data_IF_056559028282
#
_entry.id   IF_056559028282
#
_cell.length_a   1.000
_cell.length_b   1.000
_cell.length_c   1.000
_cell.angle_alpha   90.00
_cell.angle_beta   90.00
_cell.angle_gamma   90.00
#
_symmetry.space_group_name_H-M   'P 1'
#
loop_
_entity.id
_entity.type
_entity.pdbx_description
1 polymer ?
#
# COMPACT_ATOMS: atom_id res chain seq x y z
N UNK A 1 4.14 -31.92 26.11
CA UNK A 1 4.22 -32.73 25.02
C UNK A 1 5.14 -31.80 23.70
N UNK A 2 5.87 -32.24 23.05
CA UNK A 2 7.07 -31.66 22.21
C UNK A 2 6.33 -30.96 20.88
N UNK A 3 6.39 -29.95 20.47
CA UNK A 3 6.60 -29.19 19.46
C UNK A 3 7.57 -29.91 18.62
N UNK A 4 6.63 -30.35 17.85
CA UNK A 4 7.59 -30.92 16.37
C UNK A 4 7.27 -29.99 14.88
N UNK A 5 8.40 -29.12 15.15
CA UNK A 5 8.45 -28.15 13.94
C UNK A 5 7.65 -28.73 12.65
N UNK A 6 7.31 -28.01 11.61
CA UNK A 6 6.92 -28.55 10.02
C UNK A 6 8.36 -29.34 9.98
N UNK A 7 9.39 -28.88 9.53
CA UNK A 7 10.77 -29.29 9.54
C UNK A 7 10.60 -30.84 9.99
N UNK A 8 10.76 -30.73 11.18
CA UNK A 8 10.79 -32.28 11.72
C UNK A 8 9.88 -33.54 10.69
N UNK A 9 8.38 -32.70 10.90
CA UNK A 9 7.11 -33.93 10.26
C UNK A 9 7.60 -34.12 9.36
N UNK A 10 8.57 -33.11 8.36
CA UNK A 10 8.75 -33.12 6.72
C UNK A 10 10.03 -33.98 6.32
N UNK A 11 10.95 -34.11 7.54
CA UNK A 11 12.32 -34.38 7.03
C UNK A 11 12.44 -35.40 6.11
N UNK A 12 11.64 -36.36 5.98
CA UNK A 12 11.41 -37.75 4.90
C UNK A 12 11.55 -36.78 3.27
N UNK A 13 11.14 -36.20 3.03
CA UNK A 13 10.85 -35.52 1.53
C UNK A 13 12.04 -35.11 1.33
N UNK A 14 13.72 -34.83 2.13
CA UNK A 14 14.80 -34.77 1.53
C UNK A 14 15.78 -36.58 1.80
N UNK A 15 15.18 -37.40 2.45
CA UNK A 15 15.51 -38.58 2.87
C UNK A 15 15.37 -39.43 1.60
N UNK A 16 15.72 -39.24 0.57
CA UNK A 16 15.12 -40.08 -0.62
C UNK A 16 16.01 -41.17 -0.61
N UNK A 17 17.03 -41.55 -0.91
CA UNK A 17 18.03 -42.40 -1.23
C UNK A 17 19.08 -42.77 -0.11
N UNK A 18 18.85 -43.99 0.61
CA UNK A 18 19.62 -44.53 1.76
C UNK A 18 21.18 -44.79 1.08
N UNK A 19 21.64 -44.06 2.05
CA UNK A 19 23.04 -43.62 1.66
C UNK A 19 23.91 -45.20 1.87
N UNK A 20 23.69 -46.14 2.01
CA UNK A 20 24.10 -47.29 2.63
C UNK A 20 23.89 -48.57 1.14
N UNK A 21 22.51 -48.33 0.41
CA UNK A 21 21.81 -49.18 0.15
C UNK A 21 21.72 -48.72 -1.55
N UNK A 22 21.81 -47.10 -1.74
CA UNK A 22 21.56 -46.53 -2.74
C UNK A 22 20.09 -46.90 -3.02
N UNK A 23 19.18 -47.50 -2.46
CA UNK A 23 17.54 -47.36 -2.49
C UNK A 23 16.85 -46.86 -2.04
N UNK A 24 15.53 -46.82 -2.60
CA UNK A 24 14.73 -45.32 -2.69
C UNK A 24 14.42 -46.35 -0.86
N UNK A 25 14.11 -45.21 0.12
CA UNK A 25 13.49 -45.27 1.65
C UNK A 25 12.16 -45.25 1.54
N UNK A 26 11.87 -46.14 2.28
CA UNK A 26 10.67 -46.75 2.86
C UNK A 26 10.02 -45.23 3.18
N UNK A 27 10.31 -43.99 4.04
CA UNK A 27 9.92 -43.21 4.28
C UNK A 27 9.85 -42.17 3.35
N UNK A 28 10.47 -42.26 2.56
CA UNK A 28 10.58 -41.28 1.30
C UNK A 28 8.96 -41.46 0.18
N UNK A 29 8.79 -42.89 0.25
CA UNK A 29 8.01 -44.38 -0.50
C UNK A 29 6.56 -43.24 0.25
N UNK A 30 6.52 -43.58 1.63
CA UNK A 30 4.97 -43.37 2.20
C UNK A 30 4.57 -41.90 2.39
N UNK A 31 5.78 -41.35 2.52
CA UNK A 31 5.65 -39.56 2.37
C UNK A 31 5.14 -38.95 1.25
N UNK A 32 5.91 -39.42 -0.25
CA UNK A 32 5.07 -39.23 -1.66
C UNK A 32 3.90 -39.75 -1.47
N UNK A 33 3.55 -41.11 -1.22
CA UNK A 33 2.02 -40.92 -1.38
C UNK A 33 1.06 -39.61 -0.89
N UNK A 34 1.38 -39.84 0.42
CA UNK A 34 0.84 -39.15 1.06
C UNK A 34 0.25 -37.53 0.40
N UNK A 35 1.71 -37.04 -0.01
CA UNK A 35 1.64 -35.72 -1.11
C UNK A 35 0.23 -36.03 -2.14
N UNK A 36 0.60 -37.08 -2.44
CA UNK A 36 0.43 -37.15 -4.09
C UNK A 36 -1.17 -37.36 -3.64
N UNK A 37 -1.95 -37.72 -2.20
CA UNK A 37 -3.07 -37.68 -2.23
C UNK A 37 -3.42 -36.19 -1.90
N UNK A 38 -2.52 -35.37 -1.04
CA UNK A 38 -3.52 -34.43 -1.02
C UNK A 38 -3.44 -33.32 -2.54
N UNK A 39 -2.34 -33.43 -3.15
CA UNK A 39 -2.61 -32.68 -4.77
C UNK A 39 -3.54 -32.89 -5.26
N UNK A 40 -4.01 -34.73 -5.52
CA UNK A 40 -5.15 -35.36 -6.35
C UNK A 40 -6.46 -35.25 -5.68
N UNK A 41 -6.30 -34.40 -4.54
CA UNK A 41 -7.88 -34.05 -3.46
C UNK A 41 -8.09 -33.03 -3.96
N UNK A 42 -6.99 -31.72 -4.16
CA UNK A 42 -7.31 -30.51 -4.32
C UNK A 42 -8.26 -30.10 -5.69
N UNK A 43 -8.81 -29.24 -6.00
CA UNK A 43 -9.40 -28.76 -6.99
C UNK A 43 -8.79 -29.05 -8.10
N UNK A 44 -8.01 -28.32 -8.66
CA UNK A 44 -6.84 -28.29 -10.07
C UNK A 44 -7.05 -30.06 -10.06
N UNK A 45 -7.20 -30.59 -9.17
CA UNK A 45 -6.28 -32.21 -9.40
C UNK A 45 -7.78 -32.76 -9.42
N UNK A 46 -8.68 -32.93 -9.20
CA UNK A 46 -10.08 -33.58 -9.02
C UNK A 46 -10.38 -32.85 -10.26
N UNK A 47 -10.39 -31.55 -11.02
CA UNK A 47 -11.16 -31.29 -12.36
C UNK A 47 -10.70 -31.18 -13.13
N UNK A 48 -9.00 -31.24 -13.67
CA UNK A 48 -7.92 -31.03 -14.59
C UNK A 48 -7.13 -32.16 -14.50
N UNK A 49 -6.84 -33.15 -13.46
CA UNK A 49 -6.29 -34.12 -13.73
C UNK A 49 -4.31 -33.60 -13.78
N UNK A 50 -3.98 -32.14 -13.79
CA UNK A 50 -2.71 -31.72 -13.41
C UNK A 50 -2.41 -30.79 -12.50
N UNK A 51 -0.98 -30.95 -12.43
CA UNK A 51 -0.56 -29.95 -10.62
C UNK A 51 0.82 -29.36 -10.75
N UNK A 52 1.09 -28.34 -10.36
CA UNK A 52 3.05 -27.90 -10.25
C UNK A 52 3.70 -29.18 -9.73
N UNK A 53 4.90 -29.02 -10.62
CA UNK A 53 5.83 -29.98 -10.43
C UNK A 53 6.90 -29.89 -9.22
N UNK A 54 7.15 -29.99 -7.89
CA UNK A 54 7.96 -29.36 -6.83
C UNK A 54 9.12 -30.33 -7.28
N UNK A 55 9.33 -31.24 -8.25
CA UNK A 55 10.94 -31.74 -8.71
C UNK A 55 11.59 -30.49 -8.60
N UNK A 56 13.01 -30.75 -7.97
CA UNK A 56 14.28 -30.02 -8.30
C UNK A 56 14.82 -29.54 -9.88
N UNK A 57 14.58 -30.49 -11.01
CA UNK A 57 14.01 -29.28 -12.29
C UNK A 57 13.10 -28.59 -12.88
N UNK A 58 11.83 -28.61 -11.71
CA UNK A 58 10.82 -27.84 -12.35
C UNK A 58 10.68 -26.96 -11.58
N UNK A 59 10.71 -26.36 -10.45
CA UNK A 59 10.42 -25.99 -9.06
C UNK A 59 9.35 -25.15 -8.82
N UNK A 60 8.21 -26.08 -9.27
CA UNK A 60 6.63 -25.16 -9.05
C UNK A 60 6.34 -24.57 -10.47
N UNK A 61 7.38 -24.90 -10.99
CA UNK A 61 7.05 -23.58 -12.52
C UNK A 61 6.17 -24.34 -13.49
N UNK A 62 5.83 -25.58 -13.40
CA UNK A 62 5.15 -26.30 -14.21
C UNK A 62 4.20 -27.07 -14.08
N UNK A 63 2.64 -26.97 -14.75
CA UNK A 63 1.80 -27.97 -14.98
C UNK A 63 2.28 -29.49 -15.55
N UNK A 64 2.05 -30.38 -15.01
CA UNK A 64 2.06 -31.64 -15.45
C UNK A 64 0.84 -32.61 -14.92
N UNK A 65 0.96 -33.93 -15.69
CA UNK A 65 -0.11 -34.63 -15.35
C UNK A 65 0.03 -35.35 -14.30
N UNK A 66 -0.75 -35.53 -12.88
CA UNK A 66 -0.30 -36.12 -11.50
C UNK A 66 0.36 -37.02 -12.16
N UNK A 67 0.53 -37.94 -12.56
CA UNK A 67 1.32 -38.93 -12.86
C UNK A 67 2.64 -38.85 -13.37
N UNK A 68 2.44 -37.67 -13.90
CA UNK A 68 3.91 -37.30 -14.34
C UNK A 68 4.56 -36.61 -13.29
N UNK A 69 3.67 -36.00 -12.09
CA UNK A 69 4.47 -35.28 -11.27
C UNK A 69 5.12 -36.40 -10.46
N UNK A 70 4.10 -37.13 -10.02
CA UNK A 70 4.68 -38.47 -9.10
C UNK A 70 5.82 -39.51 -9.82
N UNK A 71 6.19 -39.40 -10.79
CA UNK A 71 7.44 -39.98 -11.43
C UNK A 71 8.68 -39.22 -11.41
N UNK A 72 8.23 -37.58 -11.51
CA UNK A 72 9.39 -37.04 -11.33
C UNK A 72 10.11 -36.51 -9.65
N UNK A 73 9.03 -36.87 -9.02
CA UNK A 73 9.42 -36.99 -7.25
C UNK A 73 10.41 -38.09 -7.25
N UNK A 74 9.68 -39.46 -7.72
CA UNK A 74 10.24 -40.55 -7.57
C UNK A 74 11.61 -40.24 -7.97
N UNK A 75 11.54 -40.02 -9.22
CA UNK A 75 13.20 -40.20 -9.60
C UNK A 75 14.06 -39.08 -9.73
N UNK A 76 13.61 -37.37 -8.99
CA UNK A 76 14.45 -36.32 -8.94
C UNK A 76 14.33 -35.82 -7.66
N UNK A 77 13.56 -36.42 -6.52
CA UNK A 77 13.43 -35.75 -5.14
C UNK A 77 12.55 -33.93 -5.81
N UNK A 78 12.50 -33.81 -4.46
CA UNK A 78 12.12 -32.47 -4.21
C UNK A 78 12.64 -31.35 -4.30
N UNK A 79 12.25 -29.92 -4.83
CA UNK A 79 13.31 -29.12 -4.86
C UNK A 79 13.47 -28.66 -3.41
N UNK A 80 14.79 -27.74 -3.09
CA UNK A 80 15.61 -27.36 -1.80
C UNK A 80 14.76 -26.94 -1.02
N UNK A 81 14.33 -26.74 0.56
CA UNK A 81 13.46 -26.04 1.24
C UNK A 81 12.36 -25.82 0.89
N UNK A 82 11.71 -26.32 0.29
CA UNK A 82 10.04 -27.55 -0.03
C UNK A 82 9.14 -27.92 1.16
N UNK A 83 9.72 -27.69 2.22
CA UNK A 83 8.88 -28.70 3.55
C UNK A 83 7.57 -27.27 3.49
N UNK A 84 7.76 -26.37 3.24
CA UNK A 84 5.55 -25.91 3.07
C UNK A 84 5.14 -26.15 1.49
N UNK A 85 4.39 -26.86 1.77
CA UNK A 85 3.59 -26.84 0.54
C UNK A 85 2.67 -25.98 -0.23
N UNK A 86 3.45 -24.75 -0.15
CA UNK A 86 2.99 -23.43 -0.51
C UNK A 86 1.53 -23.61 -2.21
N UNK A 87 2.57 -24.22 -3.00
CA UNK A 87 2.12 -24.39 -4.67
C UNK A 87 0.65 -25.58 -4.26
N UNK A 88 0.94 -26.57 -3.23
CA UNK A 88 0.11 -27.42 -2.85
C UNK A 88 -0.69 -27.46 -1.99
N UNK A 89 -1.15 -26.44 -1.27
CA UNK A 89 -2.49 -26.27 -0.27
C UNK A 89 -2.60 -26.83 0.88
N UNK A 90 -1.58 -27.08 2.06
CA UNK A 90 -1.34 -27.49 3.57
C UNK A 90 -0.82 -26.43 4.13
N UNK A 91 -1.67 -25.62 4.56
CA UNK A 91 -1.56 -24.62 5.59
C UNK A 91 -0.74 -25.58 6.76
N UNK A 92 -0.14 -25.38 7.61
CA UNK A 92 0.34 -25.68 9.40
C UNK A 92 -0.65 -24.79 9.50
N UNK A 93 -1.09 -25.38 10.10
CA UNK A 93 -1.95 -24.48 11.58
C UNK A 93 -1.38 -24.79 13.23
N UNK A 94 -0.93 -23.97 13.52
CA UNK A 94 -0.85 -23.99 14.92
C UNK A 94 -1.83 -23.36 15.56
N UNK A 95 -2.97 -24.17 16.46
CA UNK A 95 -3.75 -23.93 17.01
C UNK A 95 -5.22 -23.78 16.51
N UNK A 96 -6.66 -24.28 16.96
CA UNK A 96 -7.80 -24.81 16.33
C UNK A 96 -8.53 -23.40 15.61
N UNK A 97 -9.11 -23.40 14.50
CA UNK A 97 -10.41 -22.62 14.15
C UNK A 97 -9.91 -21.23 13.23
N UNK A 98 -9.48 -21.63 11.98
CA UNK A 98 -10.41 -20.87 10.89
C UNK A 98 -9.94 -21.17 9.68
N UNK A 99 -10.76 -22.00 8.95
CA UNK A 99 -10.31 -22.28 7.31
C UNK A 99 -10.69 -21.20 6.08
N UNK A 100 -9.88 -21.21 5.76
CA UNK A 100 -9.96 -19.83 4.83
C UNK A 100 -9.68 -20.86 3.28
N UNK A 101 -11.19 -21.14 2.88
CA UNK A 101 -11.49 -21.58 1.75
C UNK A 101 -10.78 -20.96 0.41
N UNK A 102 -9.95 -21.09 -0.68
CA UNK A 102 -9.61 -21.09 -1.55
C UNK A 102 -10.72 -20.46 -2.75
N UNK A 103 -10.53 -19.09 -3.48
CA UNK A 103 -11.10 -18.67 -4.22
C UNK A 103 -10.33 -19.36 -5.64
N UNK A 104 -11.90 -19.50 -6.60
CA UNK A 104 -11.63 -20.68 -7.91
C UNK A 104 -11.64 -19.37 -8.88
N UNK A 105 -10.25 -19.54 -9.70
CA UNK A 105 -10.01 -19.00 -11.08
C UNK A 105 -11.26 -18.97 -12.18
N UNK A 106 -11.81 -17.98 -13.07
CA UNK A 106 -12.21 -18.02 -14.10
C UNK A 106 -11.27 -17.76 -15.23
N UNK A 107 -11.64 -18.42 -16.25
CA UNK A 107 -10.63 -17.98 -17.49
C UNK A 107 -11.45 -16.73 -18.05
N UNK A 108 -11.25 -16.36 -19.08
CA UNK A 108 -11.73 -15.54 -19.95
C UNK A 108 -10.63 -15.48 -21.41
N UNK A 109 -11.62 -16.09 -22.74
CA UNK A 109 -10.82 -15.92 -23.68
C UNK A 109 -10.75 -14.52 -24.57
N UNK A 110 -9.89 -14.10 -25.31
CA UNK A 110 -9.82 -12.97 -26.14
C UNK A 110 -11.12 -12.91 -27.71
N UNK A 111 -11.97 -11.43 -27.17
CA UNK A 111 -12.47 -11.23 -28.67
C UNK A 111 -13.16 -10.05 -28.47
N UNK A 112 -12.64 -8.76 -29.35
CA UNK A 112 -13.62 -7.71 -30.03
C UNK A 112 -13.99 -6.60 -29.83
N UNK A 113 -13.63 -5.60 -30.13
CA UNK A 113 -14.18 -4.10 -29.64
C UNK A 113 -15.56 -4.17 -30.01
N UNK A 114 -16.46 -3.30 -29.53
CA UNK A 114 -17.20 -2.09 -30.04
C UNK A 114 -17.80 -1.70 -28.61
N UNK A 115 -17.75 -0.11 -28.68
CA UNK A 115 -18.56 0.67 -29.13
C UNK A 115 -19.10 1.70 -27.48
N UNK A 116 -19.07 2.26 -27.34
CA UNK A 116 -19.24 3.14 -26.20
C UNK A 116 -20.46 3.79 -25.87
N UNK A 117 -20.59 3.37 -24.63
CA UNK A 117 -22.02 4.33 -23.64
C UNK A 117 -22.34 3.80 -22.10
N UNK A 118 -22.89 4.67 -21.82
CA UNK A 118 -22.24 5.32 -20.49
C UNK A 118 -23.63 4.62 -19.43
N UNK A 119 -23.07 4.09 -18.79
CA UNK A 119 -24.14 2.97 -17.56
C UNK A 119 -22.27 2.66 -16.66
N UNK A 120 -22.38 3.46 -15.31
CA UNK A 120 -21.98 2.77 -14.21
C UNK A 120 -22.37 1.45 -13.88
N UNK A 121 -21.74 0.76 -13.46
CA UNK A 121 -22.14 -0.18 -13.04
C UNK A 121 -22.35 -0.30 -11.62
N UNK A 122 -23.84 -0.82 -10.47
CA UNK A 122 -23.89 -0.86 -9.26
C UNK A 122 -22.84 -1.70 -8.91
N UNK A 123 -21.91 -1.39 -7.22
CA UNK A 123 -21.61 -1.41 -6.24
C UNK A 123 -21.60 -3.18 -6.31
N UNK A 124 -20.29 -3.62 -6.04
CA UNK A 124 -19.78 -4.63 -5.22
C UNK A 124 -18.53 -4.75 -4.79
N UNK A 125 -18.16 -5.18 -3.58
CA UNK A 125 -16.78 -5.18 -2.96
C UNK A 125 -15.64 -4.55 -3.02
N UNK A 126 -15.28 -3.72 -2.17
CA UNK A 126 -13.83 -3.48 -1.88
C UNK A 126 -13.32 -2.00 -2.61
N UNK A 127 -13.52 -0.92 -2.17
CA UNK A 127 -12.97 0.32 -2.96
C UNK A 127 -11.81 0.63 -3.21
N UNK A 128 -11.20 0.42 -1.38
CA UNK A 128 -9.95 0.38 -1.01
C UNK A 128 -8.95 -0.63 -2.08
N UNK A 129 -9.10 -2.25 -2.13
CA UNK A 129 -9.09 -2.84 -2.78
C UNK A 129 -8.32 -2.89 -4.53
N UNK A 130 -9.32 -2.27 -4.75
CA UNK A 130 -10.53 -1.73 -5.94
C UNK A 130 -9.09 -0.55 -6.64
N UNK A 131 -9.22 0.15 -6.18
CA UNK A 131 -8.51 1.65 -6.28
C UNK A 131 -7.25 1.21 -6.46
N UNK A 132 -7.10 0.43 -5.66
CA UNK A 132 -4.95 -0.35 -5.66
C UNK A 132 -5.28 -1.26 -6.84
N UNK A 133 -6.17 -2.19 -6.93
CA UNK A 133 -6.00 -3.07 -8.01
C UNK A 133 -6.25 -2.35 -9.44
N UNK A 134 -6.80 -1.78 -9.78
CA UNK A 134 -7.44 -0.64 -10.53
C UNK A 134 -5.83 -0.35 -11.13
N UNK A 135 -5.16 0.46 -10.27
CA UNK A 135 -4.07 1.02 -10.32
C UNK A 135 -2.82 -0.30 -10.75
N UNK A 136 -2.86 -1.38 -10.41
CA UNK A 136 -1.85 -2.59 -10.16
C UNK A 136 -2.23 -3.47 -11.11
N UNK A 137 -2.52 -4.05 -12.57
CA UNK A 137 -3.04 -5.04 -12.77
C UNK A 137 -2.07 -5.89 -13.28
N UNK A 138 -0.97 -5.81 -13.12
CA UNK A 138 0.22 -7.01 -13.63
C UNK A 138 1.27 -6.95 -12.66
N UNK A 139 1.65 -6.41 -11.76
CA UNK A 139 2.98 -6.51 -11.00
C UNK A 139 2.87 -6.93 -9.59
N UNK A 140 2.57 -8.70 -9.53
CA UNK A 140 2.58 -9.26 -8.76
C UNK A 140 3.94 -10.27 -8.72
N UNK A 141 4.91 -10.20 -9.13
CA UNK A 141 5.67 -11.51 -8.95
C UNK A 141 7.13 -10.95 -7.70
N UNK A 142 6.78 -10.98 -6.00
CA UNK A 142 7.60 -11.51 -5.17
C UNK A 142 8.12 -12.67 -4.48
N UNK A 143 9.12 -13.38 -4.43
CA UNK A 143 9.22 -14.23 -3.43
C UNK A 143 9.40 -13.59 -2.49
N UNK A 144 8.75 -14.30 -1.28
CA UNK A 144 8.55 -13.99 -0.04
C UNK A 144 10.22 -14.36 0.50
N UNK A 145 10.47 -12.89 1.25
CA UNK A 145 11.37 -12.94 2.40
C UNK A 145 11.22 -12.11 3.75
N UNK A 146 10.03 -12.40 4.68
CA UNK A 146 9.69 -11.42 5.28
C UNK A 146 10.61 -11.52 6.03
N UNK A 147 11.25 -9.95 6.29
CA UNK A 147 11.84 -9.64 7.52
C UNK A 147 10.79 -9.48 8.46
N UNK A 148 10.85 -9.43 9.63
CA UNK A 148 9.98 -9.21 11.13
C UNK A 148 10.34 -7.14 10.93
N UNK A 149 8.88 -6.82 11.21
CA UNK A 149 8.52 -5.44 11.02
C UNK A 149 9.16 -4.90 11.95
N UNK A 150 9.63 -3.60 11.86
CA UNK A 150 10.27 -2.63 12.87
C UNK A 150 9.01 -2.17 13.86
N UNK A 151 9.38 -2.06 14.98
CA UNK A 151 8.31 -1.63 16.01
C UNK A 151 7.04 -0.68 15.74
N UNK A 152 7.34 0.19 14.84
CA UNK A 152 6.33 1.03 14.56
C UNK A 152 5.08 0.47 13.86
N UNK A 153 5.38 -0.45 12.64
CA UNK A 153 4.45 -0.87 11.62
C UNK A 153 3.65 -1.79 12.65
N UNK A 154 4.42 -2.36 13.42
CA UNK A 154 3.12 -3.39 14.81
C UNK A 154 2.10 -2.39 14.81
N UNK A 155 2.19 -1.36 15.71
CA UNK A 155 1.04 -0.42 16.21
C UNK A 155 0.06 -0.41 15.09
N UNK A 156 0.19 0.09 13.96
CA UNK A 156 -0.65 0.45 12.68
C UNK A 156 -1.44 -1.11 12.11
N UNK A 157 -0.86 -2.33 12.24
CA UNK A 157 -1.15 -3.76 11.84
C UNK A 157 -2.26 -3.56 12.90
N UNK A 158 -1.44 -3.71 14.24
CA UNK A 158 -2.65 -4.07 15.50
C UNK A 158 -4.06 -3.41 15.69
N UNK A 159 -3.60 -1.93 15.10
CA UNK A 159 -4.96 -1.13 14.84
C UNK A 159 -5.90 -1.33 14.05
N UNK A 160 -5.53 -2.19 12.94
CA UNK A 160 -5.91 -2.76 11.68
C UNK A 160 -6.44 -3.69 12.07
N UNK A 161 -5.96 -4.58 13.00
CA UNK A 161 -6.42 -5.93 13.25
C UNK A 161 -7.48 -6.03 13.96
N UNK A 162 -7.21 -5.24 14.86
CA UNK A 162 -8.18 -4.74 16.64
C UNK A 162 -9.61 -3.89 15.23
N UNK A 163 -9.27 -3.46 14.34
CA UNK A 163 -10.93 -3.04 13.57
C UNK A 163 -10.98 -4.00 12.74
N UNK A 164 -10.55 -5.64 12.89
CA UNK A 164 -11.12 -6.13 11.68
C UNK A 164 -12.44 -7.59 12.03
N UNK A 165 -12.86 -6.54 12.85
CA UNK A 165 -14.31 -7.23 13.94
C UNK A 165 -15.61 -7.20 12.47
N UNK A 166 -16.32 -8.33 12.50
CA UNK A 166 -17.32 -7.63 11.76
C UNK A 166 -18.38 -6.93 12.31
N UNK A 167 -19.21 -5.80 11.92
CA UNK A 167 -20.39 -5.12 12.34
C UNK A 167 -21.25 -5.91 13.10
N UNK A 168 -21.63 -7.32 12.63
CA UNK A 168 -22.12 -7.66 13.87
C UNK A 168 -22.01 -9.41 13.66
N UNK A 169 -22.73 -10.02 14.16
CA UNK A 169 -22.87 -11.45 14.19
C UNK A 169 -23.00 -12.42 12.97
N UNK A 170 -22.42 -13.13 12.13
CA UNK A 170 -23.23 -13.64 10.85
C UNK A 170 -22.74 -12.62 10.12
N UNK A 171 -22.47 -11.10 9.68
CA UNK A 171 -22.47 -10.43 8.90
C UNK A 171 -21.46 -11.19 7.66
N UNK A 172 -20.72 -10.66 6.42
CA UNK A 172 -20.20 -10.86 5.23
C UNK A 172 -18.68 -10.77 6.07
N UNK A 173 -17.85 -11.31 5.72
CA UNK A 173 -15.77 -11.31 6.43
C UNK A 173 -15.57 -10.09 5.60
N UNK A 174 -14.98 -9.16 6.27
CA UNK A 174 -14.10 -8.62 5.42
C UNK A 174 -14.95 -7.33 5.52
N UNK A 175 -16.14 -7.25 6.02
CA UNK A 175 -17.13 -6.28 6.12
C UNK A 175 -17.08 -5.35 7.53
N UNK A 176 -15.76 -4.82 8.46
CA UNK A 176 -15.94 -4.18 9.80
C UNK A 176 -16.03 -2.69 10.03
N UNK A 177 -16.55 -2.19 11.10
CA UNK A 177 -16.59 -0.13 11.05
C UNK A 177 -15.79 0.10 10.38
N UNK A 178 -14.74 0.11 10.57
CA UNK A 178 -13.53 0.73 10.06
C UNK A 178 -13.54 0.31 8.39
N UNK A 179 -13.70 -0.86 7.72
CA UNK A 179 -14.46 -0.52 6.33
C UNK A 179 -15.62 0.19 6.20
N UNK A 180 -16.45 -0.01 6.83
CA UNK A 180 -17.51 1.01 6.40
C UNK A 180 -17.46 2.59 6.72
N UNK A 181 -16.90 2.74 7.86
CA UNK A 181 -16.25 4.61 8.34
C UNK A 181 -15.67 4.51 6.85
N UNK A 182 -14.31 3.92 6.76
CA UNK A 182 -13.68 4.47 5.21
C UNK A 182 -14.28 4.78 3.97
N UNK A 183 -15.31 3.85 3.98
CA UNK A 183 -16.32 3.92 2.88
C UNK A 183 -16.96 5.25 2.57
N UNK A 184 -17.67 5.35 4.18
CA UNK A 184 -18.53 6.58 3.79
C UNK A 184 -17.40 8.16 3.60
N UNK A 185 -16.47 8.07 4.32
CA UNK A 185 -15.54 9.35 4.50
C UNK A 185 -15.31 9.33 2.07
N UNK A 186 -15.09 7.86 2.01
CA UNK A 186 -14.71 7.98 0.29
C UNK A 186 -15.96 8.62 -0.59
N UNK A 187 -17.30 8.45 0.14
CA UNK A 187 -18.45 8.87 -0.75
C UNK A 187 -18.85 10.15 -0.23
N UNK A 188 -18.49 10.48 1.28
CA UNK A 188 -18.28 12.07 1.63
C UNK A 188 -17.81 12.90 0.71
N UNK A 189 -16.55 12.53 0.52
CA UNK A 189 -15.57 13.40 -0.47
C UNK A 189 -16.09 13.23 -2.04
N UNK A 190 -16.26 12.52 -2.36
CA UNK A 190 -16.86 12.31 -4.25
C UNK A 190 -17.77 12.71 -4.31
N UNK A 191 -18.78 12.98 -3.64
CA UNK A 191 -20.08 13.62 -3.37
C UNK A 191 -19.95 14.64 -2.64
N UNK A 192 -18.93 15.55 -1.85
CA UNK A 192 -18.83 16.78 -1.22
C UNK A 192 -20.13 16.80 -0.28
N UNK A 193 -20.34 15.68 0.20
CA UNK A 193 -21.87 15.72 1.25
C UNK A 193 -21.53 16.27 2.35
N UNK A 194 -22.56 17.22 3.12
CA UNK A 194 -22.25 17.84 4.66
C UNK A 194 -22.27 16.64 5.63
N UNK A 195 -21.79 17.54 6.83
CA UNK A 195 -21.53 16.50 8.14
C UNK A 195 -23.00 15.72 8.64
N UNK A 196 -24.09 16.65 8.40
CA UNK A 196 -25.33 16.27 8.64
C UNK A 196 -25.91 15.31 7.79
N UNK A 197 -25.36 15.66 6.30
CA UNK A 197 -26.02 14.44 5.63
C UNK A 197 -25.12 13.09 5.67
N UNK A 198 -24.03 13.10 6.02
CA UNK A 198 -23.30 11.40 6.56
C UNK A 198 -23.89 11.06 8.03
N UNK A 199 -24.21 11.77 8.74
CA UNK A 199 -25.20 11.71 9.82
C UNK A 199 -26.54 11.07 9.64
N UNK A 200 -26.98 11.46 8.75
CA UNK A 200 -28.74 11.53 8.07
C UNK A 200 -28.67 9.97 7.79
N UNK A 201 -27.59 9.83 6.75
CA UNK A 201 -27.31 8.64 6.14
C UNK A 201 -26.91 7.45 6.95
N UNK A 202 -26.18 7.61 8.28
CA UNK A 202 -25.50 6.89 9.13
C UNK A 202 -26.60 6.61 10.00
N UNK A 203 -27.13 7.07 10.65
CA UNK A 203 -28.79 6.97 11.21
C UNK A 203 -29.76 6.14 11.00
N UNK A 204 -29.77 6.30 9.03
CA UNK A 204 -30.84 5.54 8.46
C UNK A 204 -30.52 3.99 8.06
N UNK A 205 -29.12 3.92 7.91
CA UNK A 205 -28.31 2.87 8.04
C UNK A 205 -28.19 2.06 9.36
N UNK A 206 -28.08 2.52 10.33
CA UNK A 206 -28.38 1.74 12.08
C UNK A 206 -30.23 0.88 11.47
N UNK A 207 -30.95 1.97 11.26
CA UNK A 207 -32.26 1.40 12.21
C UNK A 207 -32.78 0.46 11.12
N UNK A 208 -31.73 0.00 10.27
CA UNK A 208 -32.08 -1.32 8.96
C UNK A 208 -31.30 -2.42 9.96
N UNK A 209 -30.25 -2.32 10.80
CA UNK A 209 -29.10 -3.04 11.32
C UNK A 209 -30.02 -3.95 12.62
N UNK A 210 -29.02 -4.87 12.79
CA UNK A 210 -29.88 -6.02 14.05
C UNK A 210 -29.10 -4.40 15.04
N UNK A 211 -30.03 -4.74 16.16
CA UNK A 211 -29.62 -3.97 17.65
C UNK A 211 -28.38 -4.15 18.21
N UNK A 212 -27.71 -5.14 17.91
CA UNK A 212 -26.34 -5.86 18.19
C UNK A 212 -26.07 -5.67 17.64
N UNK A 213 -25.05 -4.39 17.24
CA UNK A 213 -24.06 -3.97 15.77
C UNK A 213 -23.08 -2.53 16.35
N UNK A 214 -22.46 -3.08 16.07
CA UNK A 214 -21.14 -1.91 15.41
C UNK A 214 -20.61 -1.03 14.73
N UNK A 215 -21.62 -0.30 13.51
CA UNK A 215 -21.87 0.46 12.79
C UNK A 215 -21.45 1.96 13.45
N UNK A 216 -20.83 2.67 12.79
CA UNK A 216 -21.09 3.94 13.15
C UNK A 216 -22.55 4.64 12.86
N UNK A 217 -22.69 5.52 14.41
CA UNK A 217 -23.74 6.13 13.57
C UNK A 217 -23.89 7.61 13.33
N UNK A 218 -22.56 8.29 13.31
CA UNK A 218 -22.54 9.23 13.32
C UNK A 218 -21.21 9.71 12.28
N UNK A 219 -20.81 10.81 11.96
CA UNK A 219 -19.77 11.73 11.24
C UNK A 219 -18.26 11.32 12.64
N UNK A 220 -19.17 11.96 13.03
CA UNK A 220 -18.14 11.95 14.62
C UNK A 220 -17.45 10.55 14.66
N UNK A 221 -18.47 9.64 14.59
CA UNK A 221 -18.15 7.93 15.23
C UNK A 221 -17.13 7.48 14.10
N UNK A 222 -17.37 8.07 13.13
CA UNK A 222 -16.54 7.78 11.66
C UNK A 222 -15.41 8.14 11.68
N UNK A 223 -15.31 9.48 11.97
CA UNK A 223 -13.97 10.56 11.86
C UNK A 223 -12.97 9.67 13.00
N UNK A 224 -13.37 9.10 14.29
CA UNK A 224 -12.84 8.44 15.40
C UNK A 224 -12.03 7.33 14.86
N UNK A 225 -13.07 6.56 14.07
CA UNK A 225 -12.37 5.17 13.71
C UNK A 225 -11.63 5.63 12.69
N UNK A 226 -11.35 6.53 11.79
CA UNK A 226 -10.67 6.52 10.49
C UNK A 226 -9.29 7.53 11.29
N UNK A 227 -9.69 7.94 12.67
CA UNK A 227 -8.54 8.72 12.77
C UNK A 227 -7.01 8.26 12.74
N UNK A 228 -6.79 7.16 13.36
CA UNK A 228 -6.02 6.33 13.18
C UNK A 228 -5.15 6.10 12.12
N UNK A 229 -5.71 6.28 10.66
CA UNK A 229 -5.19 5.97 9.39
C UNK A 229 -4.59 7.19 9.25
N UNK A 230 -5.19 8.57 9.78
CA UNK A 230 -5.23 9.83 9.14
C UNK A 230 -3.53 10.03 8.90
N UNK A 231 -3.09 10.76 7.83
CA UNK A 231 -1.34 10.91 7.82
C UNK A 231 -1.94 12.11 8.21
N UNK A 232 -0.15 12.76 9.05
CA UNK A 232 -0.48 14.18 9.79
C UNK A 232 0.09 15.27 8.90
N UNK A 233 -0.52 15.89 9.44
CA UNK A 233 -0.41 17.58 8.92
C UNK A 233 -0.10 18.73 9.53
N UNK A 234 0.60 19.81 9.06
CA UNK A 234 1.31 20.52 10.33
C UNK A 234 0.64 21.91 9.68
N UNK A 235 -0.15 22.88 10.58
CA UNK A 235 -0.54 24.15 9.78
C UNK A 235 0.58 25.40 10.54
N UNK A 236 1.20 25.71 10.01
CA UNK A 236 2.69 26.60 10.02
C UNK A 236 2.24 28.46 9.78
N UNK A 237 2.36 29.28 10.41
CA UNK A 237 1.79 30.48 10.21
C UNK A 237 3.06 31.26 8.97
N UNK A 238 2.89 32.03 8.63
CA UNK A 238 3.46 32.70 7.58
C UNK A 238 3.66 34.13 7.79
N UNK A 239 4.57 35.06 7.41
CA UNK A 239 4.47 36.46 7.02
C UNK A 239 3.85 36.72 6.67
N UNK A 240 3.34 37.43 6.74
CA UNK A 240 2.15 38.19 5.60
C UNK A 240 2.73 38.88 4.16
N UNK A 241 3.87 38.74 4.31
CA UNK A 241 4.78 39.07 3.40
C UNK A 241 5.98 38.30 2.26
N UNK A 242 5.45 36.71 3.24
CA UNK A 242 6.23 35.30 2.94
C UNK A 242 8.15 35.46 3.27
N UNK A 243 8.19 36.74 3.76
CA UNK A 243 9.89 36.62 4.14
C UNK A 243 9.96 35.38 4.62
N UNK A 244 9.28 34.65 5.86
CA UNK A 244 9.64 33.73 6.31
C UNK A 244 8.28 32.80 7.25
N UNK A 245 8.39 31.79 7.24
CA UNK A 245 7.73 30.72 8.30
C UNK A 245 7.57 30.58 9.65
N UNK A 246 6.88 30.80 10.24
CA UNK A 246 6.71 31.17 12.16
C UNK A 246 7.15 29.50 12.27
N UNK A 247 8.26 28.85 12.25
CA UNK A 247 8.61 27.45 12.24
C UNK A 247 9.25 26.92 12.66
N UNK A 248 9.68 25.68 13.59
CA UNK A 248 11.22 25.71 14.61
C UNK A 248 11.23 26.53 15.69
N UNK A 249 13.04 26.85 15.25
CA UNK A 249 13.37 28.26 15.89
C UNK A 249 12.73 29.33 16.13
N UNK A 250 11.76 29.74 14.87
CA UNK A 250 11.04 31.18 14.86
C UNK A 250 10.01 30.48 15.33
N UNK A 251 9.24 29.87 15.89
CA UNK A 251 7.90 29.01 15.87
C UNK A 251 7.15 30.51 17.58
N UNK A 252 8.00 31.18 18.19
CA UNK A 252 7.38 31.37 19.44
C UNK A 252 7.52 33.06 19.12
N UNK A 253 7.95 33.50 17.64
CA UNK A 253 8.06 34.76 17.42
C UNK A 253 6.62 35.16 17.28
N UNK A 254 6.36 37.07 17.22
CA UNK A 254 5.29 37.34 17.23
C UNK A 254 5.70 38.47 15.97
N UNK A 255 6.90 38.32 15.86
CA UNK A 255 7.50 39.63 14.48
C UNK A 255 7.85 38.57 13.94
N UNK A 256 7.46 38.99 12.36
CA UNK A 256 8.74 38.77 11.12
C UNK A 256 9.82 39.06 11.01
N UNK A 257 10.95 38.27 11.62
CA UNK A 257 12.76 38.63 12.07
C UNK A 257 13.44 39.44 10.76
N UNK A 258 12.88 39.62 9.46
CA UNK A 258 13.00 40.20 8.15
C UNK A 258 12.31 41.80 8.12
N UNK A 259 11.30 41.38 8.29
CA UNK A 259 10.89 43.10 7.87
C UNK A 259 9.74 43.42 8.68
N UNK A 260 9.86 42.54 10.28
CA UNK A 260 9.81 43.49 11.28
C UNK A 260 7.96 43.14 11.48
N UNK A 261 7.24 42.86 10.92
CA UNK A 261 5.65 42.95 10.44
C UNK A 261 5.39 42.11 11.57
N UNK A 262 4.21 41.75 12.28
CA UNK A 262 3.38 41.22 12.76
C UNK A 262 2.61 40.12 12.47
N UNK A 263 2.56 39.12 13.32
CA UNK A 263 2.46 37.16 13.15
C UNK A 263 0.88 37.51 12.87
N UNK A 264 -0.24 38.12 13.57
CA UNK A 264 -1.47 38.00 13.94
C UNK A 264 -1.79 39.23 13.85
N UNK A 265 -3.13 38.79 13.36
CA UNK A 265 -4.00 40.78 13.35
C UNK A 265 -4.72 40.56 14.42
N UNK A 266 -5.06 41.92 14.67
CA UNK A 266 -5.87 42.47 15.48
C UNK A 266 -7.47 41.96 15.90
N UNK A 267 -7.23 41.12 17.17
CA UNK A 267 -8.20 40.83 17.11
C UNK A 267 -9.49 41.58 18.88
N UNK A 268 -10.20 41.60 18.67
CA UNK A 268 -11.17 41.60 19.93
C UNK A 268 -11.41 40.36 20.64
N UNK A 269 -11.23 38.80 19.88
CA UNK A 269 -11.58 37.60 20.49
C UNK A 269 -10.46 37.08 21.39
N UNK A 270 -10.13 36.12 22.21
CA UNK A 270 -9.01 35.50 23.14
C UNK A 270 -8.19 34.62 21.96
N UNK A 271 -9.09 34.47 21.04
CA UNK A 271 -7.91 33.95 19.85
C UNK A 271 -7.14 34.53 19.01
N UNK A 272 -6.02 34.67 18.89
CA UNK A 272 -5.33 35.26 18.05
C UNK A 272 -5.06 34.50 16.73
N UNK A 273 -5.45 34.92 15.73
CA UNK A 273 -5.39 34.68 14.19
C UNK A 273 -3.93 35.58 13.24
N UNK A 274 -3.65 34.45 12.93
CA UNK A 274 -2.69 34.65 11.96
C UNK A 274 -3.20 35.73 10.78
N UNK A 275 -1.66 36.28 10.09
CA UNK A 275 -2.04 36.69 8.67
C UNK A 275 -2.13 36.14 7.73
N UNK A 276 -1.82 34.95 7.90
CA UNK A 276 -1.43 33.98 7.07
C UNK A 276 -1.14 32.43 7.09
N UNK A 277 -1.21 31.58 6.84
CA UNK A 277 -0.93 30.14 6.99
C UNK A 277 -0.68 29.25 5.56
N UNK A 278 0.11 28.24 5.76
CA UNK A 278 0.65 27.52 4.75
C UNK A 278 0.31 26.06 5.62
N UNK A 279 -0.25 24.77 4.74
CA UNK A 279 -0.32 23.16 5.25
C UNK A 279 0.75 22.70 4.55
N UNK A 280 1.81 21.96 5.66
CA UNK A 280 2.79 21.02 5.51
C UNK A 280 2.37 19.43 5.46
N UNK A 281 2.26 18.61 4.61
CA UNK A 281 1.83 17.28 4.54
C UNK A 281 3.00 16.76 4.77
N UNK A 282 3.87 16.01 6.03
CA UNK A 282 4.93 15.11 5.69
C UNK A 282 4.96 13.82 4.97
N UNK A 283 5.75 13.38 4.38
CA UNK A 283 6.05 12.22 3.31
C UNK A 283 6.09 11.11 3.96
N UNK A 284 6.83 10.99 4.96
CA UNK A 284 7.98 9.89 5.21
C UNK A 284 7.05 9.10 5.91
N UNK A 285 5.37 9.21 6.82
CA UNK A 285 4.65 8.07 6.59
C UNK A 285 3.36 7.51 5.77
N UNK A 286 3.74 8.68 4.59
CA UNK A 286 3.22 8.32 3.40
C UNK A 286 3.80 6.95 2.83
N UNK A 287 5.33 7.28 2.87
CA UNK A 287 6.60 6.04 2.46
C UNK A 287 6.64 4.83 3.45
N UNK A 288 6.44 4.88 4.40
CA UNK A 288 6.14 3.60 5.45
C UNK A 288 5.24 3.19 4.94
N UNK A 289 3.82 3.21 4.59
CA UNK A 289 2.89 3.03 3.95
C UNK A 289 2.94 2.39 2.83
N UNK A 290 3.77 3.14 1.66
CA UNK A 290 4.05 2.35 0.51
C UNK A 290 4.58 1.16 0.49
N UNK A 291 5.99 1.03 1.29
CA UNK A 291 6.71 -0.52 2.09
C UNK A 291 6.24 -0.97 2.98
N UNK A 292 5.03 -0.65 3.30
CA UNK A 292 4.52 -1.83 4.40
C UNK A 292 3.35 -2.31 3.75
N UNK A 293 2.89 -2.09 2.61
CA UNK A 293 1.84 -2.86 1.47
C UNK A 293 2.27 -3.41 0.25
N UNK A 294 2.16 -4.88 0.06
CA UNK A 294 2.17 -5.47 -0.93
C UNK A 294 2.38 -5.50 -1.81
N UNK A 295 1.23 -4.62 -2.17
CA UNK A 295 0.88 -3.96 -3.69
C UNK A 295 1.60 -3.15 -4.29
N UNK A 296 2.14 -2.10 -3.24
CA UNK A 296 3.59 -1.28 -3.41
C UNK A 296 4.47 -1.42 -3.45
N UNK A 297 5.24 -2.16 -2.64
CA UNK A 297 6.68 -2.24 -1.96
C UNK A 297 7.05 -3.18 -3.48
N UNK A 298 6.74 -3.82 -4.18
CA UNK A 298 7.68 -4.20 -5.47
C UNK A 298 7.52 -3.24 -6.38
N UNK A 299 6.39 -2.44 -6.72
CA UNK A 299 6.78 -0.71 -7.37
C UNK A 299 7.51 -0.21 -7.24
N UNK A 300 8.16 -0.28 -5.52
CA UNK A 300 8.90 0.90 -5.31
C UNK A 300 10.19 0.25 -5.41
N UNK A 301 10.82 -0.90 -6.10
CA UNK A 301 11.93 -1.31 -6.62
C UNK A 301 12.07 -1.50 -7.88
N UNK A 302 11.24 -0.74 -8.90
CA UNK A 302 11.01 -1.44 -10.16
C UNK A 302 11.96 -0.43 -11.10
N UNK A 303 12.17 0.50 -10.95
CA UNK A 303 13.30 1.43 -11.61
C UNK A 303 15.29 0.71 -11.43
N UNK A 304 15.12 0.32 -10.22
CA UNK A 304 16.47 -0.87 -10.52
C UNK A 304 16.26 -2.14 -10.74
N UNK A 305 15.20 -2.67 -11.17
CA UNK A 305 15.09 -4.35 -11.59
C UNK A 305 14.34 -4.19 -13.12
N UNK A 306 14.34 -2.71 -13.52
CA UNK A 306 14.30 -2.37 -14.92
C UNK A 306 14.75 -2.12 -15.86
N UNK A 307 15.08 -2.43 -17.11
CA UNK A 307 16.09 -2.33 -18.15
C UNK A 307 15.61 -1.46 -19.47
N UNK A 308 16.63 -0.34 -19.16
CA UNK A 308 16.64 0.37 -20.42
C UNK A 308 16.72 -0.03 -21.73
N UNK A 309 15.59 0.17 -22.80
CA UNK A 309 15.14 -0.33 -23.96
C UNK A 309 15.84 0.31 -25.21
N UNK A 310 16.37 1.77 -25.20
CA UNK A 310 16.85 2.59 -25.90
C UNK A 310 15.55 3.89 -25.95
N UNK A 311 14.75 3.89 -25.38
CA UNK A 311 13.97 4.73 -25.74
C UNK A 311 13.45 5.08 -24.33
N UNK A 312 13.14 6.82 -24.31
CA UNK A 312 12.80 7.11 -22.94
C UNK A 312 11.47 7.14 -22.55
N UNK A 313 11.42 6.37 -21.84
CA UNK A 313 9.75 5.95 -21.02
C UNK A 313 9.36 6.74 -19.87
N UNK A 314 10.59 6.74 -19.21
CA UNK A 314 10.37 6.88 -17.33
C UNK A 314 11.21 8.09 -16.95
N UNK A 315 11.69 8.51 -15.74
CA UNK A 315 12.45 9.63 -15.52
C UNK A 315 13.95 8.97 -15.13
N UNK A 316 14.19 7.75 -14.67
CA UNK A 316 15.17 6.75 -14.49
C UNK A 316 16.25 6.98 -15.59
N UNK A 317 15.11 6.80 -17.51
CA UNK A 317 16.10 6.95 -18.55
C UNK A 317 17.37 8.07 -18.79
N UNK A 318 16.64 9.30 -17.72
CA UNK A 318 17.73 10.23 -18.06
C UNK A 318 18.85 10.54 -18.11
N UNK A 319 19.11 11.36 -18.54
CA UNK A 319 20.70 11.38 -17.86
C UNK A 319 21.41 12.30 -16.63
N UNK A 320 20.20 13.14 -16.11
CA UNK A 320 20.08 13.32 -14.95
C UNK A 320 20.26 12.97 -13.76
N UNK A 321 19.28 11.41 -13.77
CA UNK A 321 19.61 10.53 -12.88
C UNK A 321 20.39 9.56 -13.40
N UNK A 322 21.18 8.85 -14.17
CA UNK A 322 22.35 8.59 -14.48
C UNK A 322 23.98 9.08 -13.58
N UNK A 323 23.69 10.48 -14.13
CA UNK A 323 24.70 11.48 -13.11
C UNK A 323 24.27 11.21 -11.88
N UNK A 324 23.69 11.35 -11.10
CA UNK A 324 23.06 11.09 -9.97
C UNK A 324 23.55 9.88 -9.38
N UNK A 325 22.81 8.92 -9.94
CA UNK A 325 23.90 7.41 -9.23
C UNK A 325 25.13 7.31 -9.52
N UNK A 326 25.31 8.19 -10.69
CA UNK A 326 27.77 7.95 -10.87
C UNK A 326 27.86 9.12 -9.50
N UNK A 327 27.40 9.83 -9.09
CA UNK A 327 27.41 10.82 -8.28
C UNK A 327 27.64 9.97 -6.67
N UNK A 328 26.37 9.82 -6.45
CA UNK A 328 25.83 9.00 -5.05
C UNK A 328 25.79 7.40 -5.20
N UNK A 329 27.10 6.61 -5.63
CA UNK A 329 26.95 5.08 -5.71
C UNK A 329 26.24 4.04 -4.39
N UNK A 330 26.82 4.71 -3.53
CA UNK A 330 26.09 4.14 -2.32
C UNK A 330 24.66 4.37 -2.21
N UNK A 331 24.10 5.79 -2.46
CA UNK A 331 22.62 5.45 -2.54
C UNK A 331 21.74 5.09 -3.62
N UNK A 332 22.42 4.89 -4.92
CA UNK A 332 22.04 4.16 -5.98
C UNK A 332 22.08 2.45 -6.08
N UNK A 333 23.17 1.75 -5.06
CA UNK A 333 23.23 0.67 -4.23
C UNK A 333 21.80 -0.15 -3.82
N UNK A 334 21.05 0.89 -2.88
CA UNK A 334 20.53 0.51 -2.39
C UNK A 334 18.79 0.57 -2.81
N UNK A 335 18.27 -0.18 -3.99
CA UNK A 335 17.19 -0.04 -4.72
C UNK A 335 15.90 0.75 -4.26
N UNK A 336 15.67 0.17 -2.51
CA UNK A 336 14.76 0.81 -1.95
C UNK A 336 14.99 2.12 -1.56
N UNK A 337 16.04 3.00 -2.17
CA UNK A 337 16.18 4.42 -1.85
C UNK A 337 15.61 5.18 -2.81
N UNK A 338 14.38 5.96 -2.32
CA UNK A 338 13.56 6.77 -3.21
C UNK A 338 14.20 8.11 -3.90
N UNK A 339 13.89 8.32 -5.33
CA UNK A 339 13.81 9.34 -6.36
C UNK A 339 12.45 10.45 -6.19
N UNK A 340 12.64 11.76 -5.89
CA UNK A 340 11.03 11.95 -5.89
C UNK A 340 11.57 13.17 -7.26
N UNK A 341 10.28 13.17 -7.62
CA UNK A 341 10.10 13.86 -8.64
C UNK A 341 9.15 15.28 -7.91
N UNK A 342 9.62 16.39 -8.29
CA UNK A 342 8.69 17.70 -7.30
C UNK A 342 8.67 18.44 -8.46
N UNK A 343 7.06 18.86 -8.26
CA UNK A 343 6.25 19.97 -9.04
C UNK A 343 5.46 20.76 -8.24
N UNK A 344 5.07 22.05 -9.01
CA UNK A 344 4.63 22.89 -8.48
C UNK A 344 3.69 24.05 -9.85
N UNK A 345 2.90 24.41 -9.32
CA UNK A 345 2.08 25.23 -9.94
C UNK A 345 0.59 25.94 -9.44
N UNK A 346 0.40 26.75 -9.81
CA UNK A 346 -0.47 28.05 -9.33
C UNK A 346 -2.22 27.22 -9.81
N UNK A 347 -2.86 27.35 -9.17
CA UNK A 347 -4.31 26.96 -9.81
C UNK A 347 -5.54 27.94 -8.69
N UNK A 348 -6.57 28.08 -9.24
CA UNK A 348 -8.02 28.38 -8.95
C UNK A 348 -8.83 27.28 -8.29
N UNK A 349 -8.77 26.75 -7.83
CA UNK A 349 -9.59 24.97 -6.80
C UNK A 349 -11.70 25.88 -7.21
N UNK A 350 -11.70 26.77 -7.26
CA UNK A 350 -13.43 27.62 -7.78
C UNK A 350 -13.48 27.85 -8.97
N UNK A 351 -12.39 27.40 -9.86
CA UNK A 351 -12.67 27.95 -11.63
C UNK A 351 -12.54 29.38 -11.96
N UNK A 352 -13.25 29.42 -13.16
CA UNK A 352 -12.84 30.87 -13.79
C UNK A 352 -14.33 31.76 -12.73
N UNK A 353 -15.50 31.22 -12.64
CA UNK A 353 -16.46 31.82 -12.27
C UNK A 353 -16.88 31.69 -10.34
N UNK A 354 -16.00 31.51 -9.86
CA UNK A 354 -15.43 31.50 -8.15
C UNK A 354 -14.98 32.88 -7.91
N UNK A 355 -14.98 32.60 -6.83
CA UNK A 355 -14.09 33.53 -5.06
C UNK A 355 -12.66 33.42 -6.35
N UNK A 356 -11.92 34.88 -6.01
CA UNK A 356 -10.64 34.84 -6.39
C UNK A 356 -9.57 34.27 -5.19
N UNK A 357 -9.71 32.89 -5.48
CA UNK A 357 -8.58 32.25 -4.66
C UNK A 357 -7.80 31.79 -5.57
N UNK A 358 -6.10 31.33 -5.15
CA UNK A 358 -5.14 30.61 -5.79
C UNK A 358 -4.79 30.00 -4.78
N UNK A 359 -4.30 28.71 -4.83
CA UNK A 359 -3.95 27.93 -4.58
C UNK A 359 -2.30 27.27 -4.93
N UNK A 360 -0.92 27.05 -4.35
CA UNK A 360 0.01 26.81 -4.94
C UNK A 360 0.69 25.66 -3.93
N UNK A 361 -0.22 24.17 -4.85
CA UNK A 361 0.55 23.04 -4.00
C UNK A 361 2.09 22.81 -4.67
N UNK A 362 2.84 22.04 -3.19
CA UNK A 362 3.95 21.35 -3.82
C UNK A 362 3.32 19.71 -3.88
N UNK A 363 3.42 19.10 -4.85
CA UNK A 363 3.31 17.79 -5.07
C UNK A 363 4.86 17.26 -5.43
N UNK A 364 5.32 16.01 -4.51
CA UNK A 364 5.93 14.92 -4.44
C UNK A 364 5.38 13.77 -5.08
N UNK A 365 6.14 13.25 -6.41
CA UNK A 365 5.94 12.34 -6.55
C UNK A 365 7.32 11.08 -6.66
N UNK A 366 6.84 9.62 -6.09
CA UNK A 366 8.07 8.55 -5.79
C UNK A 366 8.50 8.53 -7.76
N UNK A 367 9.10 8.50 -8.08
CA UNK A 367 9.66 8.00 -9.55
C UNK A 367 10.40 6.22 -9.55
N UNK A 368 10.28 6.43 -8.53
CA UNK A 368 10.47 4.78 -8.12
C UNK A 368 9.80 3.83 -8.77
N UNK A 369 8.18 4.33 -8.97
CA UNK A 369 7.46 3.20 -9.50
C UNK A 369 7.67 3.24 -10.97
N UNK A 370 7.15 1.90 -11.77
CA UNK A 370 6.48 1.98 -12.91
C UNK A 370 5.87 3.36 -13.99
N UNK A 371 5.96 3.61 -14.81
CA UNK A 371 5.80 4.05 -15.81
C UNK A 371 3.87 4.58 -15.66
N UNK A 372 3.36 3.52 -15.50
CA UNK A 372 2.11 3.19 -15.29
C UNK A 372 1.41 3.44 -14.33
N UNK A 373 1.95 3.64 -13.39
CA UNK A 373 1.90 4.19 -11.70
C UNK A 373 2.05 5.84 -11.40
N UNK A 374 3.55 5.63 -11.70
CA UNK A 374 4.48 7.48 -11.05
C UNK A 374 3.74 8.45 -11.14
N UNK A 375 2.75 8.66 -12.40
CA UNK A 375 1.40 9.27 -12.74
C UNK A 375 0.15 9.74 -12.54
N UNK A 376 -0.35 8.56 -11.37
CA UNK A 376 -1.70 8.37 -10.95
C UNK A 376 -1.67 9.33 -9.84
N UNK A 377 -3.30 9.57 -9.70
CA UNK A 377 -3.35 10.60 -8.72
C UNK A 377 -3.11 10.37 -7.23
N UNK A 378 -2.92 8.80 -6.83
CA UNK A 378 -2.74 7.84 -6.03
C UNK A 378 -1.77 8.26 -5.40
N UNK A 379 -0.39 8.93 -5.94
CA UNK A 379 0.80 8.63 -6.14
C UNK A 379 1.24 10.21 -6.57
N UNK A 380 0.52 11.02 -6.45
CA UNK A 380 0.83 12.77 -6.42
C UNK A 380 0.65 13.10 -4.91
N UNK A 381 2.16 12.94 -3.90
CA UNK A 381 1.80 13.60 -2.62
C UNK A 381 1.38 14.97 -2.52
N UNK A 382 0.83 15.67 -2.09
CA UNK A 382 0.13 16.92 -1.64
C UNK A 382 1.14 17.22 -0.51
N UNK A 383 2.55 17.40 -0.41
CA UNK A 383 3.24 17.46 0.50
C UNK A 383 3.10 19.47 0.85
N UNK A 384 3.00 20.36 0.04
CA UNK A 384 2.69 21.84 0.36
C UNK A 384 1.23 22.46 0.12
N UNK A 385 0.95 23.06 0.92
CA UNK A 385 -0.04 23.75 0.50
C UNK A 385 -0.35 25.25 0.68
N UNK A 386 0.26 26.68 -0.13
CA UNK A 386 0.51 27.82 -0.13
C UNK A 386 -0.98 28.64 -0.59
N UNK A 387 -1.63 29.07 0.40
CA UNK A 387 -3.23 30.13 0.05
C UNK A 387 -2.15 30.94 -0.98
N UNK A 388 -2.93 31.69 -1.68
CA UNK A 388 -3.08 32.91 -2.53
C UNK A 388 -3.34 33.93 -1.82
N UNK A 389 -3.89 35.12 -2.36
CA UNK A 389 -3.89 35.21 -3.79
C UNK A 389 -2.49 35.52 -4.34
N UNK A 390 -1.48 36.11 -3.55
CA UNK A 390 0.10 35.86 -3.65
C UNK A 390 1.14 34.72 -4.40
N UNK A 391 1.52 34.46 -5.70
CA UNK A 391 2.08 33.72 -6.24
C UNK A 391 3.48 33.67 -5.29
N UNK A 392 3.90 32.45 -4.39
CA UNK A 392 5.09 32.29 -3.70
C UNK A 392 6.60 33.02 -4.76
N UNK A 393 6.35 33.23 -6.14
CA UNK A 393 7.58 33.24 -6.70
C UNK A 393 8.63 32.84 -5.70
N UNK A 394 9.07 34.15 -5.18
CA UNK A 394 10.78 34.99 -4.41
C UNK A 394 10.78 33.98 -3.40
N UNK A 395 9.79 33.30 -2.43
CA UNK A 395 9.85 32.99 -1.58
C UNK A 395 9.16 31.51 -1.16
N UNK A 396 9.48 30.57 -2.36
CA UNK A 396 9.21 29.46 -2.69
C UNK A 396 10.32 28.56 -1.79
N UNK A 397 11.53 28.91 -1.68
CA UNK A 397 12.56 28.60 -0.54
C UNK A 397 12.11 28.62 0.68
N UNK A 398 11.51 29.59 1.02
CA UNK A 398 10.97 29.58 2.16
C UNK A 398 9.65 28.66 2.57
N UNK A 399 8.89 28.60 1.64
CA UNK A 399 7.98 27.72 2.00
C UNK A 399 8.32 25.74 2.07
N UNK A 400 9.43 25.70 0.99
CA UNK A 400 9.82 24.40 0.89
C UNK A 400 11.11 24.47 1.94
N UNK A 401 11.22 25.09 3.17
CA UNK A 401 11.73 24.80 4.00
C UNK A 401 11.83 23.13 5.18
N UNK A 402 10.04 23.34 5.35
CA UNK A 402 9.68 22.09 6.09
C UNK A 402 10.26 20.36 5.01
N UNK A 403 9.65 20.53 4.21
CA UNK A 403 10.05 19.56 3.03
C UNK A 403 11.22 18.94 3.42
N UNK A 404 11.99 20.45 2.64
CA UNK A 404 13.70 20.15 2.56
C UNK A 404 14.37 19.52 3.89
N UNK A 405 13.81 19.71 5.06
CA UNK A 405 14.28 19.06 6.45
C UNK A 405 13.87 17.77 6.73
N UNK A 406 12.95 17.39 6.05
CA UNK A 406 12.87 16.12 6.04
C UNK A 406 13.29 15.25 5.03
N UNK A 407 13.18 15.47 4.12
CA UNK A 407 14.57 15.12 2.99
C UNK A 407 15.63 14.65 3.54
N UNK A 408 16.39 15.71 4.12
CA UNK A 408 17.73 15.77 4.82
C UNK A 408 17.61 14.72 5.56
N UNK A 409 16.66 14.44 6.87
CA UNK A 409 16.54 13.37 7.67
C UNK A 409 16.15 12.47 6.63
N UNK A 410 15.25 12.28 5.67
CA UNK A 410 15.25 10.88 4.92
C UNK A 410 16.38 10.61 4.44
N UNK A 411 17.21 11.26 4.34
CA UNK A 411 18.94 10.76 3.54
C UNK A 411 19.89 10.17 4.64
N UNK A 412 19.78 10.98 5.62
CA UNK A 412 20.80 10.16 7.18
C UNK A 412 19.97 9.26 7.68
N UNK A 413 18.83 9.30 8.30
CA UNK A 413 17.87 8.17 8.79
C UNK A 413 17.02 7.06 7.93
N UNK A 414 16.75 7.37 6.68
CA UNK A 414 15.98 6.77 6.42
C UNK A 414 14.57 6.75 6.56
N UNK A 415 13.34 5.52 6.41
CA UNK A 415 12.64 5.49 6.68
C UNK A 415 11.65 4.41 7.76
#
# INVERSE_FOLDING_TARGET
>A
MTSHTIYAVREWMYKRVDENTGEITKEFKAGLCQFMEVITNQPLGREQGIRTCPCLKCRNEKFLKIEIVCRHLYNRGFTPGYYIWLSHGKDYVDRPGNICRGRKVVEINNGRYVGESSRRPIIDENNIDRMVREAFPEYVKSSNVVEKPNPDPRRFFEMLDADNHPIYEGFKVGHSPLSAATRMIGIKIDFNLSEDCVDAIADFFCDYLPKENLAPHSYYAIQKLVSGLGLPYQMIDVCRDNCMIFWREDENLEFCRFCGKERFQVSTGRTRIPYQRMWYLPITDILKRLYQSDRTASGMRWHGEYQFTGDISHPSDAEAWKHFQYKYPDFAREMRNVYFGLCTDGFNPFGKRGRKYSLWPVIVTPYNLPPTLCMKREFLFLAILVPGPNHPRRALDVFLKPLISELQMLWHEGV
#
